data_IF_507199844507
#
_entry.id   IF_507199844507
#
_cell.length_a   1.000
_cell.length_b   1.000
_cell.length_c   1.000
_cell.angle_alpha   90.00
_cell.angle_beta   90.00
_cell.angle_gamma   90.00
#
_symmetry.space_group_name_H-M   'P 1'
#
loop_
_entity.id
_entity.type
_entity.pdbx_description
1 polymer ?
#
# COMPACT_ATOMS: atom_id res chain seq x y z
N UNK A 1 -24.42 -12.68 13.25
CA UNK A 1 -24.71 -11.50 14.00
C UNK A 1 -23.45 -10.27 13.52
N UNK A 2 -21.99 -10.70 12.97
CA UNK A 2 -21.45 -9.44 12.55
C UNK A 2 -21.47 -8.98 11.31
N UNK A 3 -21.78 -9.36 10.41
CA UNK A 3 -22.49 -9.24 9.00
C UNK A 3 -23.68 -8.44 9.21
N UNK A 4 -24.76 -8.30 9.69
CA UNK A 4 -25.70 -7.32 9.65
C UNK A 4 -25.11 -6.25 10.44
N UNK A 5 -24.78 -5.90 11.24
CA UNK A 5 -23.97 -4.82 12.24
C UNK A 5 -23.22 -3.56 10.83
N UNK A 6 -21.92 -4.80 10.61
CA UNK A 6 -21.36 -3.98 9.33
C UNK A 6 -21.77 -3.16 8.54
N UNK A 7 -23.14 -4.20 7.73
CA UNK A 7 -24.16 -3.42 6.72
C UNK A 7 -24.99 -2.27 7.26
N UNK A 8 -25.53 -2.73 8.53
CA UNK A 8 -26.00 -0.99 9.11
C UNK A 8 -25.06 -0.10 9.09
N UNK A 9 -24.33 -0.19 9.80
CA UNK A 9 -22.76 0.78 10.16
C UNK A 9 -22.63 1.56 8.45
N UNK A 10 -22.59 0.89 7.81
CA UNK A 10 -22.24 1.57 6.43
C UNK A 10 -23.33 2.14 5.77
N UNK A 11 -24.39 1.24 5.61
CA UNK A 11 -25.77 2.07 4.95
C UNK A 11 -26.42 3.15 5.54
N UNK A 12 -26.72 3.26 6.71
CA UNK A 12 -26.73 4.52 7.38
C UNK A 12 -26.07 5.18 7.98
N UNK A 13 -24.45 5.24 7.31
CA UNK A 13 -23.25 6.10 7.56
C UNK A 13 -23.63 6.33 9.28
N UNK A 14 -23.62 5.53 9.76
CA UNK A 14 -23.95 5.57 11.76
C UNK A 14 -21.93 5.87 11.83
N UNK A 15 -21.21 6.94 11.61
CA UNK A 15 -20.36 7.87 12.21
C UNK A 15 -19.89 7.33 13.72
N UNK A 16 -20.63 7.73 14.56
CA UNK A 16 -20.86 7.32 15.99
C UNK A 16 -20.34 6.15 16.14
N UNK A 17 -20.94 4.84 15.54
CA UNK A 17 -20.67 3.62 16.20
C UNK A 17 -18.97 3.35 15.64
N UNK A 18 -18.82 4.06 14.77
CA UNK A 18 -17.09 3.64 13.86
C UNK A 18 -16.28 4.44 14.92
N UNK A 19 -16.55 5.56 15.58
CA UNK A 19 -15.76 6.36 16.63
C UNK A 19 -15.75 5.40 18.25
N UNK A 20 -17.01 5.64 18.42
CA UNK A 20 -16.88 4.33 19.87
C UNK A 20 -16.18 2.86 19.52
N UNK A 21 -16.35 2.51 18.10
CA UNK A 21 -15.18 1.09 17.98
C UNK A 21 -13.97 1.64 18.15
N UNK A 22 -13.61 2.68 17.44
CA UNK A 22 -11.90 3.62 17.26
C UNK A 22 -11.23 3.49 19.22
N UNK A 23 -12.84 4.09 19.61
CA UNK A 23 -12.30 4.54 21.12
C UNK A 23 -12.39 3.44 22.09
N UNK A 24 -13.27 2.18 21.54
CA UNK A 24 -12.80 0.51 22.86
C UNK A 24 -11.74 -0.66 21.91
N UNK A 25 -12.10 -0.30 20.73
CA UNK A 25 -11.29 -1.57 20.49
C UNK A 25 -10.11 -1.39 19.72
N UNK A 26 -9.97 -0.20 19.58
CA UNK A 26 -8.35 0.45 18.79
C UNK A 26 -8.73 0.44 17.15
N UNK A 27 -7.80 1.05 16.62
CA UNK A 27 -7.82 1.01 14.96
C UNK A 27 -7.58 -0.20 13.98
N UNK A 28 -6.94 -0.83 14.30
CA UNK A 28 -6.47 -2.15 14.22
C UNK A 28 -8.06 -3.22 14.35
N UNK A 29 -8.43 -3.42 14.92
CA UNK A 29 -10.32 -3.91 15.43
C UNK A 29 -11.07 -3.56 14.69
N UNK A 30 -10.80 -2.32 14.17
CA UNK A 30 -12.02 -1.11 13.96
C UNK A 30 -11.64 -1.36 12.25
N UNK A 31 -10.31 -1.45 12.16
CA UNK A 31 -10.54 -1.33 10.18
C UNK A 31 -10.31 -2.92 10.09
N UNK A 32 -9.83 -3.57 11.00
CA UNK A 32 -10.75 -5.25 10.60
C UNK A 32 -11.69 -5.81 10.29
N UNK A 33 -12.72 -5.17 11.52
CA UNK A 33 -14.25 -5.08 11.31
C UNK A 33 -14.49 -4.70 9.73
N UNK A 34 -14.18 -3.64 9.70
CA UNK A 34 -14.63 -3.18 7.76
C UNK A 34 -14.08 -3.53 6.36
N UNK A 35 -12.55 -4.52 6.91
CA UNK A 35 -12.03 -5.37 5.48
C UNK A 35 -12.75 -5.39 4.63
N UNK A 36 -13.39 -6.44 4.63
CA UNK A 36 -14.34 -6.84 3.45
C UNK A 36 -15.47 -5.94 2.84
N UNK A 37 -15.10 -4.80 3.24
CA UNK A 37 -15.79 -3.39 2.23
C UNK A 37 -14.80 -2.55 2.00
N UNK A 38 -13.69 -2.57 2.10
CA UNK A 38 -12.49 -1.62 2.21
C UNK A 38 -11.73 -2.30 0.71
N UNK A 39 -11.75 -3.76 0.47
CA UNK A 39 -10.81 -3.99 -0.56
C UNK A 39 -11.58 -3.87 -2.01
N UNK A 40 -10.80 -3.99 -2.95
CA UNK A 40 -11.15 -3.96 -4.70
C UNK A 40 -10.85 -5.22 -4.98
N UNK A 41 -11.72 -5.40 -5.81
CA UNK A 41 -11.90 -6.70 -6.36
C UNK A 41 -10.87 -7.05 -7.29
N UNK A 42 -10.29 -5.17 -8.06
CA UNK A 42 -9.75 -5.51 -9.11
C UNK A 42 -9.66 -4.28 -9.30
N UNK A 43 -8.15 -3.25 -9.87
CA UNK A 43 -7.47 -2.22 -10.18
C UNK A 43 -8.19 -1.88 -11.01
N UNK A 44 -8.04 -2.22 -11.87
CA UNK A 44 -8.46 -2.07 -13.27
C UNK A 44 -9.70 -2.74 -13.85
N UNK A 45 -10.31 -1.80 -14.95
CA UNK A 45 -11.30 -2.57 -15.54
C UNK A 45 -10.99 -2.25 -17.19
N UNK A 46 -11.42 -3.04 -17.82
CA UNK A 46 -11.82 -3.17 -19.36
C UNK A 46 -13.56 -3.44 -19.77
N UNK A 47 -13.39 -2.40 -20.56
CA UNK A 47 -14.55 -2.34 -21.60
C UNK A 47 -14.76 -3.06 -22.98
N UNK A 48 -15.54 -3.53 -23.42
CA UNK A 48 -15.74 -4.19 -24.80
C UNK A 48 -14.86 -3.98 -25.87
N UNK A 49 -14.08 -2.96 -25.96
CA UNK A 49 -13.07 -1.89 -26.72
C UNK A 49 -11.90 -2.17 -26.92
N UNK A 50 -11.85 -2.53 -25.37
CA UNK A 50 -10.48 -2.56 -24.90
C UNK A 50 -10.04 -1.07 -24.49
N UNK A 51 -10.71 -0.21 -23.36
CA UNK A 51 -10.19 0.35 -23.16
C UNK A 51 -10.16 0.27 -21.62
N UNK A 52 -8.82 0.50 -20.90
CA UNK A 52 -8.01 0.31 -19.41
C UNK A 52 -8.74 1.94 -18.85
N UNK A 53 -9.23 1.51 -17.46
CA UNK A 53 -9.56 1.99 -16.81
C UNK A 53 -9.25 1.71 -15.47
N UNK A 54 -8.15 2.63 -14.91
CA UNK A 54 -7.52 2.38 -13.57
C UNK A 54 -8.33 2.79 -12.48
N UNK A 55 -8.46 2.32 -11.23
CA UNK A 55 -8.99 2.81 -9.86
C UNK A 55 -7.68 3.52 -9.65
N UNK A 56 -8.54 4.56 -8.12
CA UNK A 56 -7.10 4.37 -7.22
C UNK A 56 -7.02 3.68 -6.36
N UNK A 57 -6.08 3.82 -5.38
CA UNK A 57 -5.68 2.94 -4.01
C UNK A 57 -6.75 3.36 -3.19
N UNK A 58 -7.20 2.82 -2.44
CA UNK A 58 -7.68 2.85 -1.32
C UNK A 58 -6.63 3.75 0.12
N UNK A 59 -6.94 4.44 0.56
CA UNK A 59 -6.00 5.53 1.28
C UNK A 59 -6.41 4.89 2.62
N UNK A 60 -7.25 4.21 3.09
CA UNK A 60 -7.81 3.68 4.38
C UNK A 60 -6.52 3.07 5.13
N UNK A 61 -5.41 2.31 4.57
CA UNK A 61 -4.35 1.88 5.72
C UNK A 61 -3.42 2.97 6.12
N UNK A 62 -3.15 4.15 4.81
CA UNK A 62 -2.41 4.99 5.23
C UNK A 62 -2.97 6.01 6.22
N UNK A 63 -4.41 6.40 5.61
CA UNK A 63 -5.25 7.46 7.13
C UNK A 63 -5.09 6.84 8.12
N UNK A 64 -5.42 5.47 9.08
CA UNK A 64 -5.52 4.56 9.49
C UNK A 64 -3.68 4.90 10.34
N UNK A 65 -3.02 4.66 9.55
CA UNK A 65 -1.94 5.00 10.35
C UNK A 65 -0.98 6.37 11.08
N UNK A 66 -1.55 7.46 10.08
CA UNK A 66 -0.94 8.46 10.36
C UNK A 66 -1.98 9.52 10.71
N UNK A 67 -3.12 9.20 10.75
CA UNK A 67 -3.80 10.41 11.41
C UNK A 67 -4.23 9.86 12.94
N UNK A 68 -4.30 10.54 13.35
CA UNK A 68 -4.89 10.44 15.25
C UNK A 68 -6.71 11.12 15.40
N UNK A 69 -7.20 11.71 14.52
CA UNK A 69 -8.22 12.57 14.13
C UNK A 69 -9.60 11.10 13.72
N UNK A 70 -9.98 10.74 15.44
CA UNK A 70 -11.28 9.52 15.11
C UNK A 70 -12.35 10.23 13.71
N UNK A 71 -13.13 11.52 14.19
CA UNK A 71 -13.91 12.04 13.18
C UNK A 71 -13.25 11.32 12.01
N UNK A 72 -12.11 11.88 10.99
CA UNK A 72 -11.19 11.87 10.57
C UNK A 72 -11.53 10.19 9.62
N UNK A 73 -10.98 9.31 10.76
CA UNK A 73 -10.94 8.23 10.62
C UNK A 73 -12.32 7.56 10.40
N UNK A 74 -13.56 8.10 11.08
CA UNK A 74 -14.42 7.35 11.27
C UNK A 74 -15.41 7.96 9.49
N UNK A 75 -15.34 8.94 8.74
CA UNK A 75 -15.48 9.41 7.97
C UNK A 75 -14.78 8.91 6.45
N UNK A 76 -13.51 8.40 6.98
CA UNK A 76 -12.84 7.79 5.75
C UNK A 76 -13.28 6.27 5.31
N UNK A 77 -13.51 5.47 6.48
CA UNK A 77 -14.20 4.47 6.89
C UNK A 77 -15.96 4.30 5.71
N UNK A 78 -16.34 5.34 5.91
CA UNK A 78 -17.85 5.27 5.47
C UNK A 78 -17.27 5.58 3.90
N UNK A 79 -16.60 6.77 3.71
CA UNK A 79 -16.52 7.38 1.96
C UNK A 79 -15.23 5.76 1.31
N UNK A 80 -15.25 4.98 1.80
CA UNK A 80 -13.81 4.23 1.06
C UNK A 80 -14.23 2.69 1.00
N UNK A 81 -15.96 2.66 1.94
CA UNK A 81 -16.31 1.58 1.60
C UNK A 81 -17.35 1.20 0.54
N UNK A 82 -17.34 0.13 -0.32
CA UNK A 82 -18.20 -0.24 -1.43
C UNK A 82 -18.70 -1.73 -0.86
N UNK A 83 -19.81 -1.86 -0.53
CA UNK A 83 -21.16 -2.96 -0.77
C UNK A 83 -20.92 -3.85 -1.82
N UNK A 84 -20.50 -2.70 -3.33
CA UNK A 84 -20.74 -3.61 -4.17
C UNK A 84 -19.58 -4.76 -4.53
N UNK A 85 -18.45 -4.23 -4.52
CA UNK A 85 -17.11 -4.77 -3.96
C UNK A 85 -16.86 -5.72 -2.88
N UNK A 86 -17.37 -5.47 -1.97
CA UNK A 86 -17.70 -6.62 -0.81
C UNK A 86 -17.06 -8.11 -1.24
N UNK A 87 -16.12 -8.69 -0.62
CA UNK A 87 -15.67 -9.65 -0.88
C UNK A 87 -15.39 -10.42 0.84
N UNK A 88 -16.18 -11.71 1.19
CA UNK A 88 -15.53 -12.56 2.18
C UNK A 88 -14.08 -13.00 2.24
N UNK A 89 -13.62 -12.28 3.60
CA UNK A 89 -12.31 -12.37 3.34
C UNK A 89 -12.14 -13.88 4.38
N UNK A 90 -11.80 -15.38 3.80
CA UNK A 90 -11.06 -16.60 4.56
C UNK A 90 -9.99 -16.79 4.87
N UNK A 91 -10.41 -17.57 6.14
CA UNK A 91 -9.02 -17.60 6.96
C UNK A 91 -8.13 -18.17 5.96
N UNK A 92 -6.51 -17.49 6.13
CA UNK A 92 -5.18 -17.69 5.49
C UNK A 92 -4.42 -18.85 6.35
N UNK A 93 -4.60 -19.71 5.33
CA UNK A 93 -4.04 -21.20 5.83
C UNK A 93 -2.38 -20.92 5.73
N UNK A 94 -1.78 -21.42 6.72
CA UNK A 94 0.30 -21.32 7.04
C UNK A 94 1.01 -22.39 6.47
N UNK A 95 1.91 -21.76 5.96
CA UNK A 95 2.88 -23.10 5.24
C UNK A 95 4.17 -23.17 6.29
N UNK A 96 4.24 -24.47 7.19
CA UNK A 96 4.83 -24.71 8.28
C UNK A 96 6.39 -25.04 7.19
N UNK A 97 6.60 -25.80 6.35
CA UNK A 97 7.61 -26.50 6.02
C UNK A 97 8.58 -26.05 4.79
N UNK A 98 9.05 -24.50 4.54
CA UNK A 98 8.82 -23.66 3.45
C UNK A 98 10.24 -23.00 4.16
N UNK A 99 11.76 -23.07 3.53
CA UNK A 99 12.53 -22.12 4.35
C UNK A 99 12.66 -20.66 4.13
N UNK A 100 12.92 -19.47 4.86
CA UNK A 100 13.49 -18.25 4.37
C UNK A 100 13.15 -17.49 3.05
N UNK A 101 14.27 -18.00 2.65
CA UNK A 101 14.96 -17.68 1.20
C UNK A 101 13.45 -18.07 0.40
N UNK A 102 13.01 -19.77 0.21
CA UNK A 102 12.47 -20.28 -0.69
C UNK A 102 10.72 -19.28 -0.75
N UNK A 103 10.37 -19.10 1.01
CA UNK A 103 9.71 -18.40 1.28
C UNK A 103 9.11 -16.76 0.10
N UNK A 104 10.72 -15.79 0.55
CA UNK A 104 10.45 -14.89 0.15
C UNK A 104 10.35 -15.31 -2.00
N UNK A 105 11.64 -16.08 -2.45
CA UNK A 105 11.15 -16.09 -3.73
C UNK A 105 9.46 -16.12 -4.32
N UNK A 106 9.16 -17.32 -3.43
CA UNK A 106 7.30 -17.18 -3.83
C UNK A 106 6.91 -16.36 -3.43
N UNK A 107 7.09 -15.89 -2.73
CA UNK A 107 6.09 -14.47 -2.46
C UNK A 107 6.57 -13.45 -3.44
N UNK A 108 7.61 -13.23 -4.36
CA UNK A 108 7.83 -12.08 -4.74
C UNK A 108 7.21 -12.59 -6.26
N UNK A 109 7.15 -14.05 -6.31
CA UNK A 109 6.55 -14.61 -7.92
C UNK A 109 5.24 -14.31 -7.74
N UNK A 110 4.60 -15.03 -6.70
CA UNK A 110 3.11 -14.95 -6.43
C UNK A 110 2.85 -13.51 -6.70
N UNK A 111 2.94 -12.44 -5.86
CA UNK A 111 2.35 -10.96 -6.15
C UNK A 111 3.10 -10.52 -8.17
N UNK A 112 4.01 -10.70 -8.59
CA UNK A 112 4.21 -10.00 -9.81
C UNK A 112 3.40 -11.22 -10.74
N UNK A 113 2.76 -12.37 -10.13
CA UNK A 113 1.84 -13.09 -11.22
C UNK A 113 0.78 -12.83 -11.23
N UNK A 114 0.06 -11.65 -9.73
CA UNK A 114 -1.13 -11.77 -9.27
C UNK A 114 -2.21 -12.91 -8.77
N UNK A 115 -1.25 -13.51 -8.21
CA UNK A 115 -1.75 -14.73 -7.94
C UNK A 115 -1.91 -14.93 -5.89
N UNK A 116 -2.90 -13.90 -6.03
CA UNK A 116 -3.47 -13.64 -4.36
C UNK A 116 -3.67 -14.87 -3.57
N UNK A 117 -4.12 -16.22 -4.05
CA UNK A 117 -4.38 -17.40 -3.04
C UNK A 117 -3.01 -17.88 -2.53
N UNK A 118 -1.64 -17.90 -3.30
CA UNK A 118 -0.45 -18.37 -2.95
C UNK A 118 0.04 -17.31 -1.68
N UNK A 119 0.00 -15.84 -2.89
CA UNK A 119 0.53 -14.71 -2.02
C UNK A 119 0.07 -14.63 -0.74
N UNK A 120 -1.28 -14.16 -0.39
CA UNK A 120 -1.52 -14.46 1.53
C UNK A 120 -1.28 -15.35 2.33
N UNK A 121 -0.77 -16.65 1.53
CA UNK A 121 -0.36 -18.12 2.45
C UNK A 121 1.05 -17.94 2.70
N UNK A 122 2.06 -17.14 1.53
CA UNK A 122 3.35 -17.20 1.72
C UNK A 122 3.71 -16.10 2.17
N UNK A 123 2.83 -15.19 2.23
CA UNK A 123 3.06 -13.47 3.04
C UNK A 123 2.78 -13.67 4.05
N UNK A 124 1.69 -14.73 4.98
CA UNK A 124 1.51 -14.69 6.18
C UNK A 124 2.40 -15.28 7.07
N UNK A 125 3.19 -16.68 6.44
CA UNK A 125 4.00 -17.16 7.01
C UNK A 125 5.37 -16.81 7.06
N UNK A 126 5.84 -15.83 6.17
CA UNK A 126 6.85 -15.12 6.45
C UNK A 126 6.44 -14.22 6.94
N UNK A 127 5.56 -13.55 7.22
CA UNK A 127 5.60 -12.02 8.48
C UNK A 127 5.00 -12.74 9.81
N UNK A 128 4.90 -13.93 10.03
CA UNK A 128 4.64 -14.63 11.41
C UNK A 128 6.16 -14.96 11.42
N UNK A 129 6.70 -15.63 10.93
CA UNK A 129 8.56 -16.60 11.22
C UNK A 129 9.53 -14.89 11.25
N UNK A 130 9.44 -14.20 10.77
CA UNK A 130 10.47 -12.97 10.47
C UNK A 130 9.48 -11.76 9.81
N UNK A 131 9.03 -10.90 10.79
CA UNK A 131 8.22 -9.67 10.20
C UNK A 131 9.05 -8.45 9.58
N UNK A 132 10.49 -8.83 9.72
CA UNK A 132 11.53 -7.90 9.28
C UNK A 132 11.41 -8.03 7.88
N UNK A 133 11.98 -9.20 7.55
CA UNK A 133 12.04 -9.67 6.36
C UNK A 133 11.42 -9.59 5.12
N UNK A 134 9.39 -10.03 6.13
CA UNK A 134 8.08 -9.82 5.05
C UNK A 134 8.75 -8.06 4.47
N UNK A 135 8.47 -7.55 5.56
CA UNK A 135 8.74 -5.70 5.05
C UNK A 135 9.68 -5.66 3.77
N UNK A 136 10.73 -6.03 4.37
CA UNK A 136 11.88 -6.23 3.35
C UNK A 136 11.70 -6.44 2.19
N UNK A 137 10.72 -7.59 2.14
CA UNK A 137 10.79 -8.37 0.73
C UNK A 137 9.50 -7.85 -0.13
N UNK A 138 8.52 -7.02 0.44
CA UNK A 138 6.71 -6.39 -0.11
C UNK A 138 7.20 -5.49 -0.19
N UNK A 139 8.66 -4.89 -0.08
CA UNK A 139 8.92 -3.58 -0.37
C UNK A 139 10.19 -3.87 -1.52
N UNK A 140 10.87 -4.23 -1.24
CA UNK A 140 11.55 -4.89 -2.61
C UNK A 140 10.76 -5.34 -4.17
N UNK A 141 9.84 -6.00 -3.86
CA UNK A 141 8.35 -6.03 -4.55
C UNK A 141 7.93 -4.65 -5.24
N UNK A 142 7.73 -3.38 -3.92
CA UNK A 142 7.09 -2.48 -4.41
C UNK A 142 7.56 -1.93 -5.12
N UNK A 143 9.17 -1.38 -4.77
CA UNK A 143 9.84 -0.72 -6.27
C UNK A 143 10.21 -1.18 -7.18
N UNK A 144 9.99 -2.30 -7.56
CA UNK A 144 10.04 -2.61 -9.08
C UNK A 144 8.85 -1.93 -9.76
N UNK A 145 7.83 -1.35 -9.66
CA UNK A 145 6.73 -1.05 -10.20
C UNK A 145 6.71 0.21 -10.27
N UNK A 146 6.04 1.08 -11.45
CA UNK A 146 5.69 2.29 -11.11
C UNK A 146 5.50 3.16 -10.08
N UNK A 147 6.09 4.44 -9.75
CA UNK A 147 5.98 4.63 -8.49
C UNK A 147 4.42 4.96 -8.22
N UNK A 148 3.55 5.85 -9.44
CA UNK A 148 2.55 5.99 -9.33
C UNK A 148 1.51 4.73 -8.39
N UNK A 149 1.96 3.51 -8.38
CA UNK A 149 1.30 2.38 -7.85
C UNK A 149 1.34 2.87 -6.16
N UNK A 150 2.10 3.65 -5.51
CA UNK A 150 1.84 3.98 -4.12
C UNK A 150 2.10 2.70 -3.19
N UNK A 151 2.13 1.24 -3.78
CA UNK A 151 2.40 0.32 -3.00
C UNK A 151 3.58 0.67 -1.68
N UNK A 152 4.68 1.62 -2.14
CA UNK A 152 5.61 1.22 -1.03
C UNK A 152 5.04 2.78 0.35
N UNK A 153 4.13 3.18 -0.38
CA UNK A 153 3.27 4.52 0.70
C UNK A 153 2.30 3.35 1.71
N UNK A 154 2.07 1.91 0.58
CA UNK A 154 0.60 1.31 1.30
C UNK A 154 1.85 0.02 2.12
N UNK A 155 2.79 -0.27 2.36
CA UNK A 155 3.53 -0.76 2.79
C UNK A 155 3.54 -0.26 4.46
N UNK A 156 4.62 0.83 4.64
CA UNK A 156 5.16 1.81 5.02
C UNK A 156 4.17 2.10 5.97
N UNK A 157 3.12 2.45 5.39
CA UNK A 157 1.83 2.28 6.23
C UNK A 157 1.28 1.15 7.43
N UNK A 158 1.31 0.34 6.55
CA UNK A 158 1.40 -0.92 7.15
C UNK A 158 1.90 -1.54 7.87
N UNK A 159 3.45 -1.08 8.28
CA UNK A 159 4.49 -1.55 8.68
C UNK A 159 4.12 -0.24 9.65
N UNK A 160 3.56 0.46 10.05
CA UNK A 160 3.61 1.50 10.72
C UNK A 160 2.32 1.31 12.04
N UNK A 161 1.03 0.79 11.41
CA UNK A 161 0.00 0.05 12.15
C UNK A 161 -0.09 -0.83 12.75
N UNK A 162 1.00 -1.89 12.43
CA UNK A 162 1.59 -3.51 13.04
C UNK A 162 2.49 -2.91 13.77
N UNK A 163 3.12 -1.92 13.77
CA UNK A 163 4.47 -1.71 14.77
C UNK A 163 4.22 -2.20 16.31
N UNK A 164 4.55 -2.86 17.47
CA UNK A 164 4.59 -3.98 18.17
C UNK A 164 3.03 -4.26 18.54
N UNK A 165 2.35 -4.88 17.04
CA UNK A 165 0.91 -5.39 17.33
C UNK A 165 0.95 -7.14 16.95
N UNK A 166 -0.23 -7.30 17.79
CA UNK A 166 -0.19 -8.69 17.08
C UNK A 166 -0.34 -8.72 15.40
N UNK A 167 -0.61 -9.78 15.37
CA UNK A 167 -1.10 -10.20 13.58
C UNK A 167 -2.53 -10.36 13.56
N UNK A 168 -3.32 -9.47 12.63
CA UNK A 168 -4.56 -9.46 12.12
C UNK A 168 -4.72 -9.76 10.81
N UNK A 169 -5.67 -10.84 10.60
CA UNK A 169 -5.54 -11.26 9.17
C UNK A 169 -6.41 -10.55 8.24
N UNK A 170 -7.27 -9.32 8.91
CA UNK A 170 -8.41 -9.06 7.99
C UNK A 170 -7.50 -8.13 6.87
N UNK A 171 -6.40 -7.07 8.48
CA UNK A 171 -5.90 -5.92 8.13
C UNK A 171 -4.51 -6.07 6.76
N UNK A 172 -3.77 -7.49 7.28
CA UNK A 172 -2.76 -8.17 6.46
C UNK A 172 -3.48 -8.50 5.11
N UNK A 173 -4.79 -9.27 4.73
CA UNK A 173 -5.37 -9.41 3.67
C UNK A 173 -5.47 -7.99 3.08
N UNK A 174 -5.81 -6.82 3.20
CA UNK A 174 -6.07 -5.52 2.62
C UNK A 174 -5.20 -5.12 1.78
N UNK A 175 -3.60 -5.25 2.56
CA UNK A 175 -2.22 -5.02 2.31
C UNK A 175 -1.64 -6.45 1.23
N UNK A 176 -1.88 -7.51 1.24
CA UNK A 176 -1.35 -8.23 0.63
C UNK A 176 -2.88 -8.46 -0.89
N UNK A 177 -3.71 -8.23 -0.60
CA UNK A 177 -4.67 -8.34 -2.15
C UNK A 177 -4.54 -6.74 -2.76
N UNK A 178 -4.00 -5.68 -2.00
CA UNK A 178 -3.72 -4.44 -2.95
C UNK A 178 -2.21 -4.72 -3.89
N UNK A 179 -0.95 -5.34 -3.09
CA UNK A 179 0.06 -6.01 -3.60
C UNK A 179 -0.18 -6.94 -4.76
N UNK A 180 -0.74 -7.27 -4.35
CA UNK A 180 -1.23 -8.49 -5.60
C UNK A 180 -2.37 -8.52 -7.08
N UNK A 181 -3.08 -7.72 -6.27
CA UNK A 181 -4.32 -6.97 -7.23
C UNK A 181 -4.17 -6.12 -8.37
N UNK A 182 -2.81 -5.21 -7.86
CA UNK A 182 -2.70 -4.10 -8.54
C UNK A 182 -1.46 -4.51 -9.45
N UNK A 183 -1.77 -4.53 -11.10
CA UNK A 183 -0.88 -4.68 -11.58
C UNK A 183 0.47 -3.67 -12.35
N UNK A 184 1.50 -4.27 -11.75
CA UNK A 184 2.71 -3.04 -11.86
C UNK A 184 3.14 -3.03 -13.32
N UNK A 185 3.78 -1.85 -13.80
CA UNK A 185 4.45 -1.95 -15.09
C UNK A 185 5.73 -2.08 -14.26
N UNK A 186 6.57 -3.03 -15.12
CA UNK A 186 8.43 -3.06 -14.81
C UNK A 186 9.08 -2.48 -15.58
N UNK A 187 8.29 -1.36 -16.50
CA UNK A 187 9.12 -0.92 -17.71
C UNK A 187 10.10 0.09 -17.66
N UNK A 188 10.01 0.83 -16.64
CA UNK A 188 11.32 1.75 -15.99
C UNK A 188 12.63 0.88 -15.47
N UNK A 189 12.15 -0.22 -14.62
CA UNK A 189 12.85 -0.75 -13.66
C UNK A 189 13.82 -1.70 -14.90
N UNK A 190 13.51 -2.29 -16.16
CA UNK A 190 13.35 -2.97 -16.80
C UNK A 190 14.73 -2.77 -17.84
N UNK A 191 14.38 -1.32 -17.84
CA UNK A 191 15.02 0.08 -19.11
C UNK A 191 15.52 0.71 -18.69
N UNK A 192 15.79 1.08 -17.18
CA UNK A 192 16.72 1.75 -16.39
C UNK A 192 18.09 1.56 -16.75
N UNK A 193 19.27 2.46 -16.99
CA UNK A 193 20.39 2.22 -16.96
C UNK A 193 21.10 3.21 -16.12
N UNK A 194 22.38 2.19 -15.69
CA UNK A 194 22.96 2.60 -14.75
C UNK A 194 23.66 4.27 -14.87
N UNK A 195 23.16 4.97 -14.24
CA UNK A 195 23.50 6.31 -14.23
C UNK A 195 24.67 6.47 -13.29
N UNK A 196 26.10 6.56 -13.77
CA UNK A 196 27.17 6.71 -13.06
C UNK A 196 27.43 7.75 -12.55
N UNK A 197 26.76 9.09 -13.13
CA UNK A 197 26.69 10.25 -12.60
C UNK A 197 25.82 9.74 -11.06
N UNK A 198 26.11 9.06 -9.44
CA UNK A 198 25.59 8.50 -8.72
C UNK A 198 24.31 9.79 -8.61
N UNK A 199 23.18 9.71 -8.43
CA UNK A 199 21.87 10.08 -8.24
C UNK A 199 21.83 9.80 -6.67
N UNK A 200 22.11 10.39 -5.78
CA UNK A 200 22.60 10.41 -4.36
C UNK A 200 21.32 10.22 -3.65
N UNK A 201 20.61 9.01 -3.04
CA UNK A 201 19.16 9.26 -2.65
C UNK A 201 18.56 10.21 -2.15
N UNK A 202 19.70 11.54 -0.87
CA UNK A 202 19.48 12.57 -0.54
C UNK A 202 19.30 13.75 -1.83
N UNK A 203 19.94 14.07 -2.98
CA UNK A 203 19.83 14.69 -3.79
C UNK A 203 18.21 15.02 -4.26
N UNK A 204 17.82 13.21 -4.70
CA UNK A 204 16.75 13.09 -4.82
C UNK A 204 15.54 13.31 -4.20
N UNK A 205 15.95 13.20 -3.01
CA UNK A 205 15.08 13.98 -1.97
C UNK A 205 14.84 15.58 -2.04
N UNK A 206 15.97 16.17 -1.44
CA UNK A 206 15.97 17.53 -2.10
C UNK A 206 15.35 18.34 -2.98
N UNK A 207 15.51 16.78 -4.59
CA UNK A 207 14.68 17.85 -5.65
C UNK A 207 13.60 18.16 -5.40
N UNK A 208 12.71 16.95 -4.42
CA UNK A 208 11.58 16.74 -4.05
C UNK A 208 11.04 17.93 -3.63
N UNK A 209 11.85 18.24 -2.24
CA UNK A 209 11.45 19.11 -1.26
C UNK A 209 11.44 20.46 -1.57
N UNK A 210 12.20 21.03 -2.54
CA UNK A 210 12.84 21.85 -2.68
C UNK A 210 11.89 22.94 -3.88
N UNK A 211 11.46 21.84 -4.40
CA UNK A 211 10.15 21.77 -5.78
C UNK A 211 8.86 21.76 -5.11
N UNK A 212 8.25 23.12 -4.93
CA UNK A 212 7.06 23.01 -4.27
C UNK A 212 5.75 22.39 -5.07
N UNK A 213 5.76 22.98 -6.02
CA UNK A 213 5.05 21.89 -7.50
C UNK A 213 4.49 20.38 -7.24
N UNK A 214 5.52 20.21 -7.21
CA UNK A 214 6.00 18.71 -6.81
C UNK A 214 5.51 17.83 -5.66
N UNK A 215 5.61 18.52 -4.72
CA UNK A 215 5.97 18.29 -3.03
C UNK A 215 4.46 18.58 -2.97
N UNK A 216 3.62 19.50 -3.72
CA UNK A 216 1.67 19.75 -3.38
C UNK A 216 1.73 18.77 -4.51
N UNK A 217 1.97 17.76 -4.89
CA UNK A 217 1.25 16.84 -6.24
C UNK A 217 1.06 15.25 -5.74
N UNK A 218 0.48 14.75 -6.28
CA UNK A 218 0.16 13.33 -6.11
C UNK A 218 1.62 12.27 -6.20
N UNK A 219 2.48 12.64 -7.80
CA UNK A 219 3.53 12.74 -8.02
C UNK A 219 4.43 12.28 -6.76
N UNK A 220 4.68 13.87 -6.21
CA UNK A 220 5.23 13.94 -5.23
C UNK A 220 5.37 12.98 -4.00
N UNK A 221 3.85 12.53 -3.90
CA UNK A 221 3.41 11.56 -2.76
C UNK A 221 4.00 10.21 -3.02
N UNK A 222 4.02 9.96 -4.31
CA UNK A 222 4.72 8.58 -4.84
C UNK A 222 6.02 8.61 -5.04
N UNK A 223 6.67 9.51 -5.14
CA UNK A 223 8.53 9.59 -5.46
C UNK A 223 9.04 9.73 -3.49
N UNK A 224 8.06 10.84 -2.89
CA UNK A 224 8.38 10.59 -1.65
C UNK A 224 8.23 9.24 -0.59
N UNK A 225 7.60 8.57 -1.12
CA UNK A 225 7.15 7.35 -0.10
C UNK A 225 8.25 6.25 -0.69
N UNK A 226 8.10 6.50 -2.20
CA UNK A 226 9.60 5.36 -2.61
C UNK A 226 11.11 5.71 -2.34
N UNK A 227 11.18 6.93 -2.11
CA UNK A 227 12.49 7.18 -1.47
C UNK A 227 12.36 7.23 0.18
N UNK A 228 11.58 7.26 0.84
CA UNK A 228 10.84 6.87 2.61
C UNK A 228 11.78 5.17 2.16
N UNK A 229 11.21 4.91 0.91
CA UNK A 229 11.17 3.13 1.31
C UNK A 229 12.42 2.72 1.34
N UNK A 230 13.65 3.04 0.54
CA UNK A 230 14.55 3.05 0.12
C UNK A 230 15.54 3.40 1.17
N UNK A 231 15.34 4.47 1.85
CA UNK A 231 15.69 5.32 3.12
C UNK A 231 15.59 3.76 4.61
N UNK A 232 14.99 2.60 4.33
CA UNK A 232 14.46 2.10 5.83
C UNK A 232 15.57 0.65 5.60
N UNK A 233 15.92 0.21 4.37
CA UNK A 233 16.71 -0.61 4.08
C UNK A 233 17.86 -0.66 3.07
N UNK A 234 19.01 -1.42 3.07
CA UNK A 234 19.67 -1.47 2.25
C UNK A 234 19.33 -2.76 1.79
N UNK A 235 19.01 -2.22 0.23
CA UNK A 235 18.47 -3.62 -0.72
C UNK A 235 19.71 -3.68 -1.52
N UNK A 236 19.72 -4.97 -2.22
CA UNK A 236 20.68 -5.46 -3.11
C UNK A 236 20.86 -4.57 -4.56
N UNK A 237 19.81 -3.98 -4.93
CA UNK A 237 19.72 -3.40 -6.26
C UNK A 237 19.14 -1.76 -6.15
N UNK A 238 19.71 -1.78 -5.08
CA UNK A 238 19.61 0.59 -4.40
C UNK A 238 20.11 1.00 -5.48
N UNK A 239 21.50 0.97 -6.53
CA UNK A 239 21.96 2.22 -7.68
C UNK A 239 20.96 1.86 -8.12
N UNK A 240 19.75 0.69 -8.78
CA UNK A 240 19.01 0.73 -10.18
C UNK A 240 17.74 1.27 -9.14
N UNK A 241 17.09 0.94 -8.39
CA UNK A 241 16.07 1.33 -7.81
C UNK A 241 16.22 3.25 -8.00
N UNK A 242 17.62 3.61 -7.74
CA UNK A 242 17.42 5.19 -7.54
C UNK A 242 17.47 5.48 -8.64
N UNK A 243 18.23 4.99 -9.95
CA UNK A 243 18.11 5.53 -11.11
C UNK A 243 16.44 5.48 -12.04
N UNK A 244 16.05 4.46 -12.07
CA UNK A 244 14.54 3.94 -11.77
C UNK A 244 13.49 5.46 -11.77
N UNK A 245 14.05 6.03 -10.35
CA UNK A 245 13.13 6.73 -9.95
C UNK A 245 13.43 8.30 -10.58
N UNK A 246 14.57 8.39 -10.90
CA UNK A 246 15.29 9.55 -11.11
C UNK A 246 14.62 9.55 -13.01
N UNK A 247 14.66 7.99 -13.58
CA UNK A 247 13.74 8.52 -15.10
C UNK A 247 12.50 8.82 -14.81
N UNK A 248 12.04 8.44 -14.05
CA UNK A 248 9.95 8.51 -13.61
C UNK A 248 10.00 9.97 -13.40
N UNK A 249 10.65 10.47 -12.69
CA UNK A 249 11.10 11.90 -12.10
C UNK A 249 10.96 13.19 -13.41
N UNK A 250 12.44 12.58 -14.35
CA UNK A 250 12.51 13.32 -16.17
C UNK A 250 11.20 12.81 -16.50
N UNK A 251 10.48 11.96 -16.10
CA UNK A 251 9.42 11.92 -17.56
C UNK A 251 7.93 12.37 -16.94
N UNK A 252 8.03 13.02 -15.65
CA UNK A 252 6.85 13.89 -15.34
C UNK A 252 6.11 15.05 -16.56
N UNK A 253 5.22 15.20 -16.73
CA UNK A 253 4.66 16.29 -17.85
C UNK A 253 4.06 16.73 -17.13
N UNK A 254 2.73 16.44 -16.13
CA UNK A 254 2.11 17.26 -15.54
C UNK A 254 1.68 17.13 -13.84
N UNK A 255 1.40 17.65 -13.12
CA UNK A 255 1.54 17.46 -11.80
C UNK A 255 -0.39 17.39 -11.32
N UNK A 256 -0.73 16.67 -10.36
CA UNK A 256 -1.71 16.30 -10.00
C UNK A 256 -2.13 17.20 -8.72
N UNK A 257 -2.61 18.33 -8.45
CA UNK A 257 -2.78 19.19 -7.17
C UNK A 257 -3.14 17.70 -6.04
N UNK A 258 -3.10 17.99 -4.73
CA UNK A 258 -3.32 17.35 -3.48
C UNK A 258 -4.34 17.55 -3.16
N UNK A 259 -5.49 16.38 -3.06
CA UNK A 259 -6.85 16.61 -2.03
C UNK A 259 -6.13 16.76 -0.82
N UNK A 260 -7.21 16.77 0.22
CA UNK A 260 -6.88 17.37 1.22
C UNK A 260 -6.15 15.49 2.43
N UNK A 261 -7.08 14.99 1.95
CA UNK A 261 -6.03 13.43 2.49
C UNK A 261 -4.17 12.94 2.42
N UNK A 262 -4.46 13.30 0.57
CA UNK A 262 -2.94 13.23 0.36
C UNK A 262 -1.86 14.27 0.83
N UNK A 263 -2.41 15.48 0.99
CA UNK A 263 -1.56 16.46 2.19
C UNK A 263 -1.20 16.31 3.36
N UNK A 264 -2.58 15.61 4.30
CA UNK A 264 -2.09 15.00 5.11
C UNK A 264 -1.10 13.98 5.32
N UNK A 265 -1.20 12.74 4.37
CA UNK A 265 -0.51 12.08 3.81
C UNK A 265 1.06 11.99 3.77
N UNK A 266 1.30 13.13 2.76
CA UNK A 266 2.63 13.77 2.43
C UNK A 266 3.32 14.40 3.34
N UNK A 267 2.85 15.24 4.44
CA UNK A 267 3.47 15.46 5.57
C UNK A 267 4.02 14.59 6.93
N UNK A 268 3.25 13.04 6.63
CA UNK A 268 4.20 12.08 7.34
C UNK A 268 5.56 11.95 6.97
N UNK A 269 6.04 12.16 5.43
CA UNK A 269 7.32 11.58 5.10
C UNK A 269 8.20 12.59 4.64
N UNK A 270 7.60 14.48 5.51
CA UNK A 270 8.95 15.25 5.10
C UNK A 270 9.29 15.37 7.00
#
# INVERSE_FOLDING_TARGET
>A
MSNDRLLTIIKEKNKSEIIQMLETDGKIKTLSFFAEVLDKRSYFTLDSEGEIKRKELNFILPIFAFSGDFDYLADSVINFSDLREREKISSINRFSNIDIPKLKEKLMKTLSNGNLDFSKRYGKELFLRDREEFYKTVLEFSLLGDAKSLKPLLVLSFKKLFENKEYEENVFFLLISYLTKYRDNFYFYENCEKDDSIVELEKLKESVIFNKELLESKEGLEILSTLKALEMYNFKNFDKYLSKIAVEMRMLKNLTALDETTKKLSAAFL
#
